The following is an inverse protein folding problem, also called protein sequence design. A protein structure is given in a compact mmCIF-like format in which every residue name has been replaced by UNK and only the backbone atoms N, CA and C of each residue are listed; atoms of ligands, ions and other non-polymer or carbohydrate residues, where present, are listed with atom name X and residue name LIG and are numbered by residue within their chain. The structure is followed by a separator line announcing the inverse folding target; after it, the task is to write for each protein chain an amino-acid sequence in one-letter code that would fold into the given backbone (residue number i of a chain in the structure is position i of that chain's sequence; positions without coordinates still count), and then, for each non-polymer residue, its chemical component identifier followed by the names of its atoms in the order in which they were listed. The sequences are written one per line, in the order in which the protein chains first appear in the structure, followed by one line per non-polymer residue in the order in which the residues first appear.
data_IF_279735622927
#
_entry.id   IF_279735622927
#
_cell.length_a   1.000
_cell.length_b   1.000
_cell.length_c   1.000
_cell.angle_alpha   90.00
_cell.angle_beta   90.00
_cell.angle_gamma   90.00
#
_symmetry.space_group_name_H-M   'P 1'
#
loop_
_entity.id
_entity.type
_entity.pdbx_description
1 polymer ?
#
# COMPACT_ATOMS: atom_id res chain seq x y z
N UNK A 1 -19.61 -26.61 38.22
CA UNK A 1 -20.46 -26.77 37.33
C UNK A 1 -20.84 -25.89 36.28
N UNK A 2 -19.99 -25.58 35.68
CA UNK A 2 -20.25 -23.84 34.89
C UNK A 2 -20.86 -24.66 33.31
N UNK A 3 -21.54 -24.93 33.43
CA UNK A 3 -22.66 -25.28 32.23
C UNK A 3 -23.35 -24.08 31.79
N UNK A 4 -23.80 -23.54 33.07
CA UNK A 4 -25.15 -22.90 32.90
C UNK A 4 -24.48 -21.52 32.29
N UNK A 5 -23.16 -21.12 32.43
CA UNK A 5 -22.72 -19.84 32.09
C UNK A 5 -22.41 -19.63 30.76
N UNK A 6 -22.20 -21.40 29.96
CA UNK A 6 -21.41 -20.75 29.05
C UNK A 6 -22.93 -21.30 27.78
N UNK A 7 -24.01 -21.87 28.42
CA UNK A 7 -25.28 -21.87 27.89
C UNK A 7 -25.73 -20.50 27.50
N UNK A 8 -25.97 -19.45 28.71
CA UNK A 8 -26.33 -18.23 28.65
C UNK A 8 -25.36 -17.90 27.55
N UNK A 9 -24.43 -17.96 27.89
CA UNK A 9 -22.95 -17.31 26.79
C UNK A 9 -23.29 -17.44 25.24
N UNK A 10 -23.99 -18.55 25.01
CA UNK A 10 -23.91 -19.33 23.31
C UNK A 10 -25.49 -18.41 23.20
N UNK A 11 -26.33 -18.64 23.92
CA UNK A 11 -27.58 -17.97 23.55
C UNK A 11 -27.43 -16.39 23.61
N UNK A 12 -26.61 -15.39 24.13
CA UNK A 12 -26.08 -14.64 24.25
C UNK A 12 -25.79 -14.00 22.84
N UNK A 13 -24.43 -15.34 22.52
CA UNK A 13 -23.77 -15.33 21.15
C UNK A 13 -24.89 -15.51 19.84
N UNK A 14 -25.83 -16.20 20.07
CA UNK A 14 -26.93 -16.09 18.61
C UNK A 14 -27.86 -14.73 18.42
N UNK A 15 -28.20 -14.47 18.86
CA UNK A 15 -29.08 -12.80 19.45
C UNK A 15 -27.90 -11.70 19.11
N UNK A 16 -26.61 -11.92 19.36
CA UNK A 16 -25.92 -10.62 18.76
C UNK A 16 -25.30 -10.39 17.44
N UNK A 17 -25.63 -9.14 17.47
CA UNK A 17 -25.03 -8.72 16.04
C UNK A 17 -23.73 -9.56 15.87
N UNK A 18 -23.05 -9.12 14.41
CA UNK A 18 -21.46 -9.81 14.08
C UNK A 18 -21.16 -8.61 14.29
N UNK A 19 -19.81 -8.58 14.60
CA UNK A 19 -18.57 -7.93 14.63
C UNK A 19 -17.54 -7.82 13.54
N UNK A 20 -17.93 -8.65 12.61
CA UNK A 20 -17.13 -8.80 11.11
C UNK A 20 -18.08 -8.05 10.37
N UNK A 21 -17.45 -7.58 9.12
CA UNK A 21 -17.79 -6.51 8.07
C UNK A 21 -18.11 -7.15 6.45
N UNK A 22 -19.23 -7.35 6.60
CA UNK A 22 -19.55 -8.05 5.35
C UNK A 22 -19.00 -7.36 4.09
N UNK A 23 -17.41 -7.54 3.80
CA UNK A 23 -16.73 -7.90 2.96
C UNK A 23 -17.07 -8.18 1.73
N UNK A 24 -17.13 -8.21 0.57
CA UNK A 24 -16.54 -6.82 -0.48
C UNK A 24 -18.04 -6.22 -0.66
N UNK A 25 -19.25 -6.36 0.10
CA UNK A 25 -20.55 -6.09 0.10
C UNK A 25 -20.82 -4.26 0.95
N UNK A 26 -20.23 -4.22 1.54
CA UNK A 26 -19.59 -3.27 2.67
C UNK A 26 -18.34 -2.55 3.18
N UNK A 27 -17.90 -1.35 1.69
CA UNK A 27 -16.31 -1.58 1.99
C UNK A 27 -16.08 -0.81 3.29
N UNK A 28 -14.17 -1.57 3.62
CA UNK A 28 -14.00 -1.39 4.86
C UNK A 28 -13.45 0.19 5.11
N UNK A 29 -13.67 0.61 6.06
CA UNK A 29 -13.00 2.15 6.35
C UNK A 29 -11.43 1.95 6.82
N UNK A 30 -11.16 3.02 5.82
CA UNK A 30 -9.69 2.98 5.70
C UNK A 30 -9.27 4.50 6.82
N UNK A 31 -8.63 4.08 7.38
CA UNK A 31 -8.42 5.28 8.38
C UNK A 31 -7.17 6.16 7.40
N UNK A 32 -7.00 7.48 7.78
CA UNK A 32 -6.30 8.71 7.21
C UNK A 32 -5.07 8.48 7.06
N UNK A 33 -4.70 8.05 8.14
CA UNK A 33 -2.96 7.57 8.92
C UNK A 33 -2.97 6.15 7.71
N UNK A 34 -3.82 5.53 7.06
CA UNK A 34 -3.30 4.03 6.56
C UNK A 34 -2.01 4.04 5.22
N UNK A 35 -0.91 3.26 5.96
CA UNK A 35 -0.15 3.13 4.60
C UNK A 35 -0.03 2.16 3.71
N UNK A 36 -0.41 2.63 3.01
CA UNK A 36 -0.62 1.74 1.25
C UNK A 36 0.09 1.37 0.78
N UNK A 37 0.13 1.44 -0.52
CA UNK A 37 1.47 1.60 -1.22
C UNK A 37 1.90 2.56 -1.86
N UNK A 38 3.63 2.85 -2.33
CA UNK A 38 3.90 4.53 -2.35
C UNK A 38 4.19 4.57 -3.80
N UNK A 39 3.46 5.38 -4.27
CA UNK A 39 3.14 5.59 -5.66
C UNK A 39 3.85 7.00 -6.34
N UNK A 40 4.28 7.29 -7.31
CA UNK A 40 5.62 7.96 -7.95
C UNK A 40 4.28 8.84 -8.90
N UNK A 41 4.46 9.95 -8.27
CA UNK A 41 4.12 11.93 -9.44
C UNK A 41 5.51 11.92 -9.97
N UNK A 42 5.75 11.39 -11.05
CA UNK A 42 6.92 11.28 -12.34
C UNK A 42 6.92 13.03 -12.63
N UNK A 43 6.48 13.46 -12.96
CA UNK A 43 6.98 15.42 -12.84
C UNK A 43 7.49 15.86 -11.76
N UNK A 44 7.44 15.39 -11.02
CA UNK A 44 8.48 16.01 -9.52
C UNK A 44 9.51 14.74 -9.49
N UNK A 45 9.85 13.80 -9.66
CA UNK A 45 11.12 12.84 -9.80
C UNK A 45 11.79 13.11 -10.59
N UNK A 46 13.10 13.41 -9.58
CA UNK A 46 14.31 13.72 -9.90
C UNK A 46 15.43 12.44 -10.77
N UNK A 47 14.98 11.56 -10.22
CA UNK A 47 15.61 10.37 -10.76
C UNK A 47 16.98 10.24 -9.71
N UNK A 48 16.99 11.00 -8.54
CA UNK A 48 17.84 10.72 -7.49
C UNK A 48 18.32 9.92 -6.96
N UNK A 49 18.11 8.54 -6.74
CA UNK A 49 18.16 7.38 -6.22
C UNK A 49 18.08 7.29 -5.30
N UNK A 50 17.88 7.90 -3.77
CA UNK A 50 17.14 8.16 -2.50
C UNK A 50 16.58 7.28 -2.16
N UNK A 51 15.52 7.31 -3.02
CA UNK A 51 14.35 6.15 -2.27
C UNK A 51 14.89 4.19 -2.58
N UNK A 52 15.38 3.96 -3.85
CA UNK A 52 16.01 2.79 -4.05
C UNK A 52 16.95 2.43 -2.73
N UNK A 53 18.09 3.35 -2.42
CA UNK A 53 18.88 3.32 -1.31
C UNK A 53 18.62 3.08 -0.20
N UNK A 54 17.63 3.52 0.37
CA UNK A 54 16.83 3.59 1.33
C UNK A 54 15.98 2.50 1.78
N UNK A 55 15.49 2.00 0.40
CA UNK A 55 14.91 0.50 0.90
C UNK A 55 15.23 -0.60 1.37
N UNK A 56 14.30 -0.84 2.75
CA UNK A 56 15.02 -2.13 3.71
C UNK A 56 15.11 -3.55 2.79
N UNK A 57 14.29 -3.18 1.75
CA UNK A 57 14.02 -4.77 0.69
C UNK A 57 14.24 -4.65 -0.20
N UNK A 58 15.04 -3.85 -0.82
CA UNK A 58 15.35 -3.38 -2.12
C UNK A 58 14.33 -3.90 -3.29
N UNK A 59 13.43 -2.99 -2.95
CA UNK A 59 11.84 -3.11 -3.47
C UNK A 59 11.86 -2.49 -4.89
N UNK A 60 13.06 -0.90 -4.81
CA UNK A 60 12.90 -0.03 -5.69
C UNK A 60 14.25 -0.32 -6.60
N UNK A 61 13.88 -1.06 -7.79
CA UNK A 61 14.66 -0.93 -8.95
C UNK A 61 15.11 0.64 -9.76
N UNK A 62 16.26 1.08 -10.08
CA UNK A 62 16.33 2.08 -11.30
C UNK A 62 16.09 2.28 -12.44
N UNK A 63 15.57 2.44 -12.72
CA UNK A 63 15.44 2.22 -14.66
C UNK A 63 15.36 3.14 -15.68
N UNK A 64 15.80 3.52 -16.92
CA UNK A 64 15.53 4.32 -17.60
C UNK A 64 14.25 4.88 -18.04
N UNK A 65 14.36 6.04 -18.24
CA UNK A 65 13.17 6.61 -18.20
C UNK A 65 13.15 8.48 -18.40
N UNK A 66 12.62 8.64 -19.85
CA UNK A 66 13.20 9.87 -20.39
C UNK A 66 12.45 11.43 -19.77
N UNK A 67 11.22 10.61 -19.01
CA UNK A 67 10.56 11.91 -18.32
C UNK A 67 11.80 12.67 -17.17
N UNK A 68 12.02 11.97 -16.09
CA UNK A 68 13.21 12.13 -15.16
C UNK A 68 14.23 13.28 -15.84
N UNK A 69 15.07 14.29 -14.84
CA UNK A 69 15.98 14.67 -14.97
C UNK A 69 17.12 13.86 -15.44
N UNK A 70 17.33 12.73 -14.79
CA UNK A 70 18.59 11.94 -14.88
C UNK A 70 18.07 11.12 -15.85
N UNK A 71 16.88 10.45 -15.92
CA UNK A 71 16.59 9.95 -17.23
C UNK A 71 16.56 8.26 -16.19
N UNK A 72 16.28 8.85 -15.10
CA UNK A 72 16.19 6.97 -14.36
C UNK A 72 14.85 7.45 -13.08
N UNK A 73 13.71 6.50 -13.26
CA UNK A 73 12.68 6.60 -12.55
C UNK A 73 12.80 5.28 -11.77
N UNK A 74 12.23 5.17 -10.62
CA UNK A 74 11.57 4.44 -9.81
C UNK A 74 11.36 3.18 -9.97
N UNK A 75 11.27 1.65 -10.32
CA UNK A 75 10.44 0.98 -10.60
C UNK A 75 10.21 -0.44 -9.12
N UNK A 76 8.77 -0.51 -9.24
CA UNK A 76 8.55 -1.05 -7.56
C UNK A 76 8.32 -2.01 -8.06
N UNK A 77 9.04 -3.35 -7.22
CA UNK A 77 8.43 -4.49 -6.83
C UNK A 77 7.62 -4.91 -6.06
N UNK A 78 6.04 -4.11 -5.79
CA UNK A 78 5.63 -4.56 -4.60
C UNK A 78 5.39 -5.69 -3.81
N UNK A 79 5.59 -7.01 -4.37
CA UNK A 79 5.01 -7.90 -4.17
C UNK A 79 6.42 -8.07 -2.53
N UNK A 80 7.44 -7.44 -2.59
CA UNK A 80 8.49 -7.40 -1.40
C UNK A 80 8.35 -6.21 -0.77
N UNK A 81 7.31 -5.34 -1.22
CA UNK A 81 7.29 -4.43 -0.04
C UNK A 81 6.51 -4.02 1.67
N UNK A 82 7.38 -4.30 2.35
CA UNK A 82 6.90 -4.16 3.88
C UNK A 82 5.97 -2.76 4.18
N UNK A 83 5.83 -1.61 3.26
CA UNK A 83 5.10 -0.91 3.44
C UNK A 83 5.45 -0.19 4.28
N UNK A 84 6.67 0.43 4.66
CA UNK A 84 7.22 1.03 5.69
C UNK A 84 7.48 2.68 5.58
N UNK A 85 6.60 3.02 4.18
CA UNK A 85 6.88 4.22 3.96
C UNK A 85 7.97 5.49 3.53
N UNK A 86 9.09 4.37 4.37
CA UNK A 86 10.55 5.12 4.13
C UNK A 86 11.15 6.03 2.70
N UNK A 87 10.87 5.19 1.46
CA UNK A 87 10.68 6.18 0.41
C UNK A 87 10.37 7.33 0.51
N UNK A 88 9.20 7.62 0.81
CA UNK A 88 8.45 8.73 0.88
C UNK A 88 8.91 10.01 1.60
N UNK A 89 9.15 9.62 2.86
CA UNK A 89 9.86 10.32 3.87
C UNK A 89 11.60 10.64 3.92
N UNK A 90 12.63 9.81 2.48
CA UNK A 90 13.20 10.15 1.95
C UNK A 90 13.20 10.85 0.58
N UNK A 91 12.10 11.64 0.11
CA UNK A 91 11.83 12.04 -0.95
C UNK A 91 12.00 12.97 -0.92
N UNK A 92 13.32 14.37 -1.06
CA UNK A 92 13.36 15.52 -0.97
C UNK A 92 12.37 16.38 -2.00
N UNK A 93 11.93 15.69 -2.92
CA UNK A 93 11.14 16.58 -4.03
C UNK A 93 9.50 16.57 -3.94
N UNK A 94 9.32 15.82 -3.30
CA UNK A 94 7.87 15.00 -3.29
C UNK A 94 7.05 14.51 -3.71
N UNK A 95 7.83 13.68 -4.65
CA UNK A 95 7.65 12.41 -6.11
C UNK A 95 7.04 11.70 -5.20
N UNK A 96 7.04 10.84 -3.99
CA UNK A 96 6.43 10.11 -3.70
C UNK A 96 5.74 10.42 -2.78
N UNK A 97 4.40 9.36 -2.97
CA UNK A 97 3.30 9.85 -1.52
C UNK A 97 2.76 8.42 -1.37
N UNK A 98 2.04 7.82 -0.07
CA UNK A 98 1.39 6.90 0.13
C UNK A 98 -0.12 6.85 -0.42
N UNK A 99 -0.63 5.65 -0.87
CA UNK A 99 -1.73 5.57 -1.06
C UNK A 99 -2.82 5.15 -0.21
N UNK A 100 -4.39 5.07 -0.13
CA UNK A 100 -4.77 4.48 0.98
C UNK A 100 -5.60 3.05 0.08
N UNK A 101 -5.24 3.10 -1.12
CA UNK A 101 -5.28 1.80 -1.53
C UNK A 101 -5.12 0.56 -1.32
N UNK A 102 -5.98 -0.70 -0.53
CA UNK A 102 -5.45 -1.56 0.42
C UNK A 102 -5.54 -2.92 -0.38
N UNK A 103 -6.95 -2.79 -1.43
CA UNK A 103 -6.91 -3.76 -2.47
C UNK A 103 -5.66 -4.25 -3.62
N UNK A 104 -5.22 -4.97 -3.05
CA UNK A 104 -3.81 -5.12 -4.03
C UNK A 104 -3.59 -6.82 -4.12
N UNK A 105 -4.57 -7.25 -4.68
CA UNK A 105 -4.08 -9.18 -4.59
C UNK A 105 -4.15 -9.35 -6.18
N UNK A 106 -3.36 -9.63 -6.64
CA UNK A 106 -2.83 -10.67 -7.74
C UNK A 106 -2.80 -11.95 -7.75
N UNK A 107 -2.60 -13.12 -9.00
CA UNK A 107 -2.14 -14.35 -8.93
C UNK A 107 -0.89 -13.77 -9.65
N UNK A 108 -0.50 -12.97 -9.93
CA UNK A 108 1.09 -13.10 -10.63
C UNK A 108 1.41 -11.88 -10.18
N UNK A 109 3.02 -12.38 -9.91
CA UNK A 109 4.17 -11.27 -9.10
C UNK A 109 4.75 -10.18 -10.31
N UNK A 110 4.63 -10.21 -11.57
CA UNK A 110 4.41 -9.42 -12.48
C UNK A 110 3.47 -8.35 -12.75
N UNK A 111 2.60 -8.41 -12.49
CA UNK A 111 1.29 -7.31 -12.52
C UNK A 111 1.61 -6.66 -10.81
N UNK A 112 2.20 -6.89 -10.04
CA UNK A 112 2.62 -6.39 -9.02
C UNK A 112 4.07 -5.62 -9.01
N UNK A 113 4.66 -5.88 -10.03
CA UNK A 113 6.00 -4.85 -10.86
C UNK A 113 5.70 -4.20 -11.69
N UNK A 114 5.33 -2.57 -10.86
CA UNK A 114 4.79 -1.60 -12.09
C UNK A 114 5.54 -0.77 -11.76
N UNK A 115 5.81 0.00 -12.44
CA UNK A 115 6.35 1.41 -12.81
C UNK A 115 5.23 2.34 -12.07
N UNK A 116 4.81 2.45 -11.18
CA UNK A 116 3.52 3.09 -10.13
C UNK A 116 3.48 4.23 -10.55
N UNK A 117 3.29 4.44 -12.29
CA UNK A 117 2.92 6.07 -12.52
C UNK A 117 1.49 5.83 -12.90
N UNK A 118 0.67 5.72 -11.74
CA UNK A 118 -0.63 6.37 -12.01
C UNK A 118 -0.60 7.60 -12.14
N UNK A 119 -0.64 8.43 -13.36
CA UNK A 119 -1.59 9.14 -13.79
C UNK A 119 -3.00 9.06 -12.95
N UNK A 120 -3.01 9.43 -12.15
CA UNK A 120 -4.44 10.10 -11.20
C UNK A 120 -4.00 11.27 -10.43
N UNK A 121 -4.32 12.15 -11.38
CA UNK A 121 -5.18 13.31 -10.20
C UNK A 121 -5.76 12.90 -9.41
N UNK A 122 -5.30 13.37 -8.02
CA UNK A 122 -6.01 13.72 -6.65
C UNK A 122 -7.13 14.66 -7.18
N UNK A 123 -8.55 14.04 -7.13
CA UNK A 123 -9.50 14.42 -6.91
C UNK A 123 -9.79 15.17 -5.86
#
# INVERSE_FOLDING_TARGET
MKFAAILKEAIRGLFSSPVTIEYPFTPAVVPDDFRGLPLLIIENCTGCTLCAKDCPTDTIKMVPHERTKRKLAPLFEYWKCIRCAQCVYSCKYDALYVSDAFEVATYSKDSLTNIAILNQKKS
#
